data_IF_996851554454
#
_entry.id   IF_996851554454
#
_cell.length_a   1.000
_cell.length_b   1.000
_cell.length_c   1.000
_cell.angle_alpha   90.00
_cell.angle_beta   90.00
_cell.angle_gamma   90.00
#
_symmetry.space_group_name_H-M   'P 1'
#
loop_
_entity.id
_entity.type
_entity.pdbx_description
1 polymer ?
#
# COMPACT_ATOMS: atom_id res chain seq x y z
N UNK A 1 -3.77 22.22 -1.98
CA UNK A 1 -2.17 21.56 -1.12
C UNK A 1 -2.02 20.61 -1.66
N UNK A 2 -1.10 19.52 -2.08
CA UNK A 2 -0.85 17.97 -2.85
C UNK A 2 -0.26 17.22 -1.86
N UNK A 3 -0.16 16.56 -1.36
CA UNK A 3 0.20 15.84 -0.78
C UNK A 3 0.67 14.25 -1.25
N UNK A 4 1.81 14.12 -2.13
CA UNK A 4 2.42 12.92 -2.56
C UNK A 4 2.51 11.65 -1.54
N UNK A 5 1.32 11.01 -0.92
CA UNK A 5 2.31 9.54 -0.02
C UNK A 5 2.65 8.52 -0.99
N UNK A 6 4.31 8.01 -0.96
CA UNK A 6 4.83 7.24 -2.13
C UNK A 6 4.61 5.86 -1.16
N UNK A 7 3.89 5.06 -1.64
CA UNK A 7 3.99 3.73 -1.19
C UNK A 7 4.46 3.44 -1.76
N UNK A 8 5.40 1.71 -1.13
CA UNK A 8 6.47 1.11 -1.83
C UNK A 8 5.41 0.94 -3.54
N UNK A 9 6.70 1.37 -4.12
CA UNK A 9 7.12 0.57 -5.72
C UNK A 9 7.46 -0.82 -5.47
N UNK A 10 6.34 -1.50 -5.06
CA UNK A 10 6.52 -2.72 -4.74
C UNK A 10 7.27 -3.46 -6.47
N UNK A 11 8.58 -3.09 -6.44
CA UNK A 11 9.30 -4.33 -7.76
C UNK A 11 9.05 -5.50 -7.74
N UNK A 12 6.99 -5.55 -8.26
CA UNK A 12 7.28 -7.31 -8.41
C UNK A 12 8.08 -7.38 -9.56
N UNK A 13 9.15 -7.69 -9.08
CA UNK A 13 10.16 -8.44 -9.79
C UNK A 13 9.56 -10.12 -10.26
N UNK A 14 8.63 -10.24 -10.96
CA UNK A 14 7.89 -11.29 -11.53
C UNK A 14 9.38 -12.26 -11.71
N UNK A 15 9.25 -12.82 -10.75
CA UNK A 15 10.14 -14.32 -11.16
C UNK A 15 9.08 -15.31 -11.82
N UNK A 16 8.74 -15.22 -12.99
CA UNK A 16 8.27 -15.99 -13.75
C UNK A 16 9.11 -15.60 -15.14
N UNK A 17 10.48 -15.72 -14.99
CA UNK A 17 10.71 -16.38 -16.37
C UNK A 17 11.18 -17.73 -16.00
N UNK A 18 9.76 -18.52 -16.73
CA UNK A 18 10.05 -19.95 -16.91
C UNK A 18 11.71 -20.68 -17.65
N UNK A 19 12.42 -20.93 -17.21
CA UNK A 19 13.79 -21.45 -17.79
C UNK A 19 13.29 -23.13 -17.16
N UNK A 20 13.20 -24.12 -18.46
CA UNK A 20 13.26 -26.06 -18.06
C UNK A 20 14.74 -26.54 -17.05
N UNK A 21 14.24 -26.54 -15.97
CA UNK A 21 14.98 -27.08 -15.26
C UNK A 21 14.68 -28.54 -15.52
N UNK A 22 15.37 -28.72 -16.08
CA UNK A 22 15.36 -30.52 -16.57
C UNK A 22 16.42 -30.95 -14.86
N UNK A 23 15.08 -31.58 -14.22
CA UNK A 23 15.56 -32.00 -12.92
C UNK A 23 16.50 -33.64 -13.45
N UNK A 24 17.49 -34.07 -12.92
CA UNK A 24 18.68 -34.86 -12.87
C UNK A 24 18.10 -35.17 -11.63
N UNK A 25 17.00 -36.31 -11.17
CA UNK A 25 17.19 -36.90 -9.95
C UNK A 25 18.48 -37.35 -9.40
N UNK A 26 19.39 -36.58 -8.41
CA UNK A 26 19.97 -37.12 -7.50
C UNK A 26 19.35 -37.73 -6.38
N UNK A 27 20.18 -39.35 -6.41
CA UNK A 27 19.89 -40.34 -5.57
C UNK A 27 20.09 -40.14 -4.45
N UNK A 28 19.04 -38.80 -3.51
CA UNK A 28 19.46 -38.41 -2.55
C UNK A 28 19.54 -40.02 -1.89
N UNK A 29 20.40 -40.91 -1.48
CA UNK A 29 20.69 -41.68 -0.10
C UNK A 29 20.66 -40.84 1.32
N UNK A 30 19.41 -40.76 1.69
CA UNK A 30 18.97 -40.59 3.14
C UNK A 30 19.62 -41.70 4.21
N UNK A 31 20.57 -40.91 5.45
CA UNK A 31 21.29 -42.19 6.26
C UNK A 31 19.94 -42.41 6.60
N UNK A 32 19.74 -43.86 7.03
CA UNK A 32 19.02 -44.39 7.72
C UNK A 32 19.06 -44.33 8.96
N UNK A 33 18.77 -43.11 9.77
CA UNK A 33 18.88 -42.86 11.38
C UNK A 33 17.00 -41.98 11.06
N UNK A 34 16.30 -43.06 12.00
CA UNK A 34 14.99 -42.59 12.57
C UNK A 34 14.62 -41.53 11.60
N UNK A 35 13.37 -42.10 10.70
CA UNK A 35 12.29 -41.16 9.97
C UNK A 35 11.92 -40.11 10.82
N UNK A 36 11.30 -40.60 12.43
CA UNK A 36 10.61 -39.33 13.17
C UNK A 36 11.32 -38.45 13.51
N UNK A 37 12.54 -38.21 13.82
CA UNK A 37 13.94 -37.54 13.89
C UNK A 37 13.75 -36.30 12.87
N UNK A 38 13.94 -36.71 11.82
CA UNK A 38 13.57 -35.61 10.69
C UNK A 38 12.61 -35.37 10.22
N UNK A 39 11.63 -35.61 10.62
CA UNK A 39 10.30 -35.25 10.32
C UNK A 39 9.99 -34.58 11.09
N UNK A 40 10.30 -34.60 12.86
CA UNK A 40 10.30 -33.76 13.89
C UNK A 40 11.03 -32.39 13.72
N UNK A 41 12.16 -32.31 13.43
CA UNK A 41 13.26 -31.52 12.75
C UNK A 41 12.67 -30.67 11.70
N UNK A 42 12.05 -31.26 10.69
CA UNK A 42 11.25 -30.41 9.62
C UNK A 42 9.57 -29.39 9.90
N UNK A 43 9.04 -30.18 11.07
CA UNK A 43 8.30 -29.72 11.82
C UNK A 43 8.23 -28.54 12.33
N UNK A 44 9.46 -28.32 12.96
CA UNK A 44 9.95 -27.21 13.96
C UNK A 44 10.61 -26.11 13.25
N UNK A 45 10.75 -26.13 12.13
CA UNK A 45 11.26 -25.09 11.28
C UNK A 45 9.92 -24.51 10.64
N UNK A 46 8.93 -25.52 10.45
CA UNK A 46 7.56 -24.28 9.66
C UNK A 46 7.20 -23.65 9.98
N UNK A 47 7.04 -23.01 11.46
CA UNK A 47 6.34 -21.45 11.35
C UNK A 47 7.01 -20.43 11.02
N UNK A 48 7.92 -20.21 10.53
CA UNK A 48 8.45 -19.47 10.30
C UNK A 48 8.16 -18.37 9.06
N UNK A 49 7.18 -18.23 8.56
CA UNK A 49 7.07 -18.05 7.19
C UNK A 49 5.50 -17.37 7.18
N UNK A 50 5.11 -16.40 8.29
CA UNK A 50 4.10 -16.17 8.16
C UNK A 50 4.61 -14.38 8.36
N UNK A 51 4.81 -13.71 6.89
CA UNK A 51 4.96 -12.38 6.71
C UNK A 51 3.46 -12.11 6.42
N UNK A 52 3.69 -10.64 7.67
CA UNK A 52 2.01 -10.07 7.47
C UNK A 52 2.45 -9.11 6.25
N UNK A 53 1.24 -8.96 5.34
CA UNK A 53 1.46 -8.11 4.01
C UNK A 53 1.13 -6.40 4.84
N UNK A 54 2.07 -5.70 5.11
CA UNK A 54 1.77 -4.40 5.09
C UNK A 54 2.02 -2.70 4.84
N UNK A 55 1.39 -1.72 4.83
CA UNK A 55 1.62 -0.63 3.74
C UNK A 55 2.78 0.33 4.66
N UNK A 56 3.45 0.92 4.21
CA UNK A 56 4.68 1.49 4.44
C UNK A 56 4.27 2.94 3.58
N UNK A 57 4.21 4.18 4.40
CA UNK A 57 4.64 5.51 3.57
C UNK A 57 6.06 5.44 3.47
N UNK A 58 6.75 5.70 2.43
CA UNK A 58 8.00 6.28 1.68
C UNK A 58 8.13 7.63 2.22
N UNK A 59 7.51 8.59 1.47
CA UNK A 59 7.63 9.71 1.40
C UNK A 59 6.32 10.50 1.56
N UNK A 60 6.75 11.43 2.00
CA UNK A 60 5.40 12.79 2.46
C UNK A 60 5.59 14.41 2.42
N UNK A 61 5.03 14.91 1.23
CA UNK A 61 5.33 15.98 0.83
C UNK A 61 4.58 17.03 0.44
N UNK A 62 4.11 18.48 0.94
CA UNK A 62 3.58 19.27 0.82
C UNK A 62 4.10 19.66 -0.67
N UNK A 63 3.10 20.03 -1.30
CA UNK A 63 3.21 20.66 -2.80
C UNK A 63 2.35 21.68 -2.85
N UNK A 64 2.62 23.21 -2.48
CA UNK A 64 1.70 24.19 -2.32
C UNK A 64 1.13 25.10 -3.64
N UNK A 65 2.35 24.44 -5.03
CA UNK A 65 2.01 25.22 -6.18
C UNK A 65 1.51 23.93 -7.60
N UNK A 66 1.20 23.12 -6.59
CA UNK A 66 0.54 21.80 -7.68
C UNK A 66 -0.71 22.28 -8.60
N UNK A 67 0.01 22.25 -10.27
CA UNK A 67 -1.23 23.16 -11.01
C UNK A 67 -2.45 22.46 -11.21
N UNK A 68 -2.45 20.94 -10.60
CA UNK A 68 -3.91 19.87 -10.37
C UNK A 68 -4.73 21.11 -9.44
N UNK A 69 -4.09 21.33 -8.46
CA UNK A 69 -4.69 22.16 -7.28
C UNK A 69 -5.29 23.17 -7.45
N UNK A 70 -4.88 23.61 -8.38
CA UNK A 70 -5.04 25.29 -8.96
C UNK A 70 -6.27 25.16 -9.93
N UNK A 71 -6.32 24.56 -10.57
CA UNK A 71 -7.37 24.22 -11.71
C UNK A 71 -8.62 24.15 -11.46
N UNK A 72 -9.53 24.97 -10.94
CA UNK A 72 -11.12 25.18 -10.86
C UNK A 72 -11.86 23.74 -10.95
N UNK A 73 -12.03 23.04 -12.28
CA UNK A 73 -12.33 22.16 -12.61
C UNK A 73 -11.90 20.60 -11.16
N UNK A 74 -11.16 20.95 -10.63
CA UNK A 74 -10.34 19.82 -9.97
C UNK A 74 -10.82 19.96 -8.26
N UNK A 75 -11.05 21.46 -8.03
CA UNK A 75 -11.71 22.02 -7.04
C UNK A 75 -12.88 20.84 -5.98
N UNK A 76 -12.98 20.54 -4.94
CA UNK A 76 -14.19 20.17 -4.01
C UNK A 76 -14.48 20.97 -3.06
N UNK A 77 -15.86 20.95 -2.84
CA UNK A 77 -15.81 21.57 -1.56
C UNK A 77 -16.87 20.95 -0.75
N UNK A 78 -17.05 20.43 0.54
CA UNK A 78 -17.40 20.03 1.61
C UNK A 78 -18.94 20.88 1.63
N UNK A 79 -19.71 20.39 2.92
CA UNK A 79 -21.15 20.25 3.31
C UNK A 79 -20.97 21.71 3.49
N UNK A 80 -19.71 22.49 4.15
CA UNK A 80 -19.86 23.65 4.72
C UNK A 80 -19.09 24.61 4.16
N UNK A 81 -19.56 24.56 2.78
CA UNK A 81 -18.41 24.90 1.61
C UNK A 81 -16.95 25.52 1.44
N UNK A 82 -16.44 24.45 2.39
CA UNK A 82 -15.19 24.97 2.65
C UNK A 82 -13.64 24.16 1.62
N UNK A 83 -13.50 25.07 0.74
CA UNK A 83 -12.25 24.29 -0.19
C UNK A 83 -11.62 23.33 0.82
N UNK A 84 -11.74 21.49 -0.47
CA UNK A 84 -11.28 20.55 0.09
C UNK A 84 -9.40 20.53 -0.03
N UNK A 85 -9.06 20.00 0.46
CA UNK A 85 -7.72 19.43 -0.14
C UNK A 85 -7.56 18.40 -0.50
N UNK A 86 -6.38 17.96 -1.60
CA UNK A 86 -6.17 16.98 -2.98
C UNK A 86 -4.92 16.27 -2.05
N UNK A 87 -5.43 15.51 -1.63
CA UNK A 87 -4.34 14.45 -0.95
C UNK A 87 -3.95 13.13 -2.55
N UNK A 88 -2.77 13.45 -3.32
CA UNK A 88 -2.93 12.43 -3.69
C UNK A 88 -1.79 11.16 -3.54
N UNK A 89 -2.43 10.11 -3.14
CA UNK A 89 -1.38 9.07 -2.81
C UNK A 89 -0.80 8.01 -3.96
N UNK A 90 0.14 7.95 -4.25
CA UNK A 90 1.18 7.07 -5.23
C UNK A 90 1.09 5.79 -4.71
N UNK A 91 0.17 5.00 -5.33
CA UNK A 91 0.72 3.07 -5.85
C UNK A 91 -0.02 2.67 -6.84
N UNK A 92 1.08 2.18 -7.05
CA UNK A 92 0.51 0.72 -8.04
C UNK A 92 -0.46 -0.33 -7.84
N UNK A 93 -0.56 -0.73 -6.33
CA UNK A 93 -1.73 -1.41 -6.19
C UNK A 93 -2.81 -1.04 -6.36
N UNK A 94 -4.15 -2.26 -7.10
CA UNK A 94 -5.28 -1.81 -7.73
C UNK A 94 -6.01 -2.20 -6.57
N UNK A 95 -7.15 -1.37 -6.73
CA UNK A 95 -8.16 -2.02 -5.20
C UNK A 95 -7.96 -1.24 -3.96
N UNK A 96 -7.30 -0.34 -3.75
CA UNK A 96 -7.07 0.49 -2.74
C UNK A 96 -8.26 1.32 -2.08
N UNK A 97 -8.76 1.30 -0.98
CA UNK A 97 -9.69 2.00 -0.71
C UNK A 97 -9.28 2.76 0.57
N UNK A 98 -9.94 3.97 0.89
CA UNK A 98 -9.54 5.41 1.93
C UNK A 98 -10.48 5.58 2.63
N UNK A 99 -10.50 5.67 3.66
CA UNK A 99 -11.01 6.64 5.50
C UNK A 99 -10.08 7.90 5.77
N UNK A 100 -11.06 8.45 6.08
CA UNK A 100 -10.19 9.40 7.14
C UNK A 100 -11.14 9.64 8.59
N UNK A 101 -10.30 10.42 9.19
CA UNK A 101 -10.82 11.43 10.31
C UNK A 101 -12.09 12.07 9.99
N UNK A 102 -12.25 12.54 9.00
CA UNK A 102 -13.08 13.53 8.41
C UNK A 102 -13.42 12.91 7.30
N UNK A 103 -14.89 12.88 7.08
CA UNK A 103 -15.42 12.23 5.32
C UNK A 103 -14.63 12.20 4.57
N UNK A 104 -14.41 11.72 3.48
CA UNK A 104 -13.92 11.97 2.55
C UNK A 104 -14.94 12.44 1.58
N UNK A 105 -14.44 13.69 0.63
CA UNK A 105 -15.15 14.22 -0.42
C UNK A 105 -15.62 13.75 -1.78
N UNK A 106 -16.72 12.87 -2.04
CA UNK A 106 -16.73 12.33 -2.52
C UNK A 106 -16.44 11.28 -3.50
N UNK A 107 -16.20 10.88 -4.86
CA UNK A 107 -15.79 9.59 -5.10
C UNK A 107 -13.88 9.67 -4.91
N UNK A 108 -13.39 8.41 -4.92
CA UNK A 108 -11.70 8.18 -4.85
C UNK A 108 -11.43 8.19 -6.51
N UNK A 109 -10.60 8.98 -7.03
CA UNK A 109 -10.55 8.50 -8.05
C UNK A 109 -8.63 8.30 -8.73
N UNK A 110 -8.93 7.09 -9.38
CA UNK A 110 -7.12 6.97 -9.60
C UNK A 110 -7.16 6.96 -10.60
N UNK A 111 -5.86 7.92 -11.00
CA UNK A 111 -5.58 8.58 -12.60
C UNK A 111 -4.07 8.13 -12.50
N UNK A 112 -3.47 7.29 -13.53
CA UNK A 112 -2.28 7.46 -13.80
C UNK A 112 -0.94 7.05 -12.58
N UNK A 113 -1.17 5.91 -11.94
CA UNK A 113 -0.85 5.05 -10.57
C UNK A 113 -1.53 6.45 -9.19
N UNK A 114 -1.77 7.08 -9.77
CA UNK A 114 -2.17 7.81 -8.88
C UNK A 114 -3.36 7.98 -7.99
N UNK A 115 -4.34 7.71 -6.43
CA UNK A 115 -5.01 7.93 -6.38
C UNK A 115 -5.48 9.31 -5.38
N UNK A 116 -7.02 9.90 -6.39
CA UNK A 116 -7.08 11.54 -5.81
C UNK A 116 -8.15 11.42 -4.55
N UNK A 117 -7.87 11.64 -3.33
CA UNK A 117 -8.59 11.87 -2.59
C UNK A 117 -8.80 12.74 -1.90
N UNK A 118 -10.20 13.75 -1.61
CA UNK A 118 -10.68 14.51 -1.49
C UNK A 118 -10.66 14.89 0.39
N UNK A 119 -9.92 15.52 0.86
CA UNK A 119 -9.89 15.15 2.48
C UNK A 119 -10.52 16.75 2.82
N UNK A 120 -11.80 16.82 3.50
CA UNK A 120 -11.71 18.38 4.18
C UNK A 120 -10.65 19.17 5.32
N UNK A 121 -11.10 20.09 5.51
CA UNK A 121 -10.27 20.72 6.02
C UNK A 121 -10.43 20.30 7.81
N UNK A 122 -8.79 20.58 8.25
CA UNK A 122 -8.51 19.60 9.82
C UNK A 122 -8.55 17.93 9.65
N UNK A 123 -8.45 17.70 8.37
CA UNK A 123 -8.46 15.69 9.09
C UNK A 123 -6.99 15.70 9.54
N UNK A 124 -6.60 14.91 10.31
CA UNK A 124 -5.35 14.43 10.79
C UNK A 124 -4.78 13.02 10.50
N UNK A 125 -5.60 12.25 9.83
CA UNK A 125 -5.34 11.17 9.75
C UNK A 125 -5.89 10.19 8.24
N UNK A 126 -5.61 9.95 7.94
CA UNK A 126 -5.67 8.97 6.71
C UNK A 126 -5.29 7.40 6.59
N UNK A 127 -6.48 6.36 6.37
CA UNK A 127 -6.77 5.07 6.69
C UNK A 127 -6.20 4.78 5.23
N UNK A 128 -5.60 3.95 4.79
CA UNK A 128 -5.41 3.38 3.83
C UNK A 128 -5.22 1.72 3.49
N UNK A 129 -6.42 0.61 3.09
CA UNK A 129 -6.49 -0.41 3.22
C UNK A 129 -7.20 -1.01 1.96
N UNK A 130 -6.62 -2.28 1.91
CA UNK A 130 -6.99 -3.59 0.29
C UNK A 130 -7.59 -4.80 1.15
N UNK A 131 -8.19 -5.57 0.64
CA UNK A 131 -8.04 -7.22 0.92
C UNK A 131 -7.10 -7.54 1.08
N UNK A 132 -6.29 -8.40 2.12
CA UNK A 132 -5.58 -9.15 2.61
C UNK A 132 -4.20 -8.22 2.49
N UNK A 133 -4.32 -6.98 3.18
CA UNK A 133 -3.55 -6.24 3.59
C UNK A 133 -3.84 -5.79 5.01
N UNK A 134 -2.39 -5.69 5.79
CA UNK A 134 -3.17 -4.37 7.06
C UNK A 134 -3.36 -3.29 6.48
N UNK A 135 -4.39 -2.68 7.60
CA UNK A 135 -4.96 -1.24 7.79
C UNK A 135 -3.44 -0.31 7.75
N UNK A 136 -3.27 0.40 6.96
CA UNK A 136 -2.34 1.37 7.22
C UNK A 136 -3.44 2.56 8.34
N UNK A 137 -2.91 2.74 9.16
CA UNK A 137 -3.17 4.58 10.20
C UNK A 137 -1.78 5.27 9.60
N UNK A 138 -1.98 5.95 8.38
CA UNK A 138 -1.34 7.45 8.77
C UNK A 138 -2.31 8.91 8.93
N UNK A 139 -1.01 9.13 10.30
CA UNK A 139 -0.70 10.56 10.68
C UNK A 139 -0.35 11.24 9.98
N UNK A 140 -1.20 12.19 9.65
CA UNK A 140 -0.38 13.72 9.14
C UNK A 140 0.44 14.25 10.09
N UNK A 141 2.03 14.62 9.46
CA UNK A 141 2.78 15.67 10.59
C UNK A 141 2.04 16.98 10.17
N UNK A 142 1.22 17.83 9.36
CA UNK A 142 1.07 19.00 9.49
C UNK A 142 -0.72 18.55 9.66
N UNK A 143 -1.51 20.03 10.20
CA UNK A 143 -2.85 19.68 9.78
C UNK A 143 -3.15 20.22 8.35
N UNK A 144 -4.25 19.49 7.78
CA UNK A 144 -4.71 19.21 5.99
C UNK A 144 -5.66 20.64 6.06
N UNK A 145 -5.02 21.71 5.53
CA UNK A 145 -5.85 23.16 4.66
C UNK A 145 -6.16 23.29 3.18
#
# INVERSE_FOLDING_TARGET
MEFKIKLPDIEMTLMNKTLPVVWKYADIKLPGSSLPVFMALFLLFLPAFFYGNGFKVLSFRKVPNDLSAIQNKFKRYDDNDALCALVKVRSDVPGLRFSASNPIVGNVEKRQGEYWVYLSAGTRQLYVFTEGFIKLAYMFPERIE
#
